data_IF_594415541673
#
_entry.id   IF_594415541673
#
_cell.length_a   1.000
_cell.length_b   1.000
_cell.length_c   1.000
_cell.angle_alpha   90.00
_cell.angle_beta   90.00
_cell.angle_gamma   90.00
#
_symmetry.space_group_name_H-M   'P 1'
#
loop_
_entity.id
_entity.type
_entity.pdbx_description
1 polymer ?
#
# COMPACT_ATOMS: atom_id res chain seq x y z
N UNK A 1 -35.75 -40.00 24.37
CA UNK A 1 -35.68 -38.57 23.65
C UNK A 1 -34.62 -38.12 23.90
N UNK A 2 -33.77 -37.92 23.81
CA UNK A 2 -32.80 -36.68 24.41
C UNK A 2 -33.15 -35.32 23.46
N UNK A 3 -33.55 -34.30 24.08
CA UNK A 3 -33.30 -32.62 24.00
C UNK A 3 -32.38 -32.27 23.34
N UNK A 4 -31.80 -32.63 21.81
CA UNK A 4 -30.75 -31.96 21.06
C UNK A 4 -30.82 -30.26 21.09
N UNK A 5 -30.13 -30.58 21.67
CA UNK A 5 -29.57 -28.41 22.44
C UNK A 5 -29.77 -28.30 21.06
N UNK A 6 -30.39 -27.35 20.26
CA UNK A 6 -30.82 -26.66 19.14
C UNK A 6 -30.01 -25.02 19.69
N UNK A 7 -29.58 -25.06 20.39
CA UNK A 7 -28.99 -23.44 20.48
C UNK A 7 -27.64 -23.41 20.77
N UNK A 8 -26.48 -24.27 20.25
CA UNK A 8 -25.11 -24.12 20.10
C UNK A 8 -25.24 -23.86 18.44
N UNK A 9 -24.36 -22.36 18.20
CA UNK A 9 -24.56 -22.06 16.73
C UNK A 9 -23.18 -21.36 17.64
N UNK A 10 -22.10 -22.11 16.69
CA UNK A 10 -20.37 -21.37 16.83
C UNK A 10 -20.36 -19.96 16.32
N UNK A 11 -21.22 -19.16 15.77
CA UNK A 11 -21.48 -17.64 15.44
C UNK A 11 -21.74 -16.88 16.64
N UNK A 12 -22.47 -17.43 17.68
CA UNK A 12 -22.31 -16.58 19.04
C UNK A 12 -21.69 -17.28 20.36
N UNK A 13 -21.28 -18.64 19.82
CA UNK A 13 -20.53 -19.11 20.79
C UNK A 13 -19.36 -19.52 20.81
N UNK A 14 -18.32 -18.64 20.88
CA UNK A 14 -17.16 -18.96 20.37
C UNK A 14 -15.85 -18.46 21.47
N UNK A 15 -13.97 -18.53 21.11
CA UNK A 15 -13.33 -18.09 21.98
C UNK A 15 -12.53 -17.41 21.14
N UNK A 16 -11.71 -16.09 21.53
CA UNK A 16 -11.58 -15.17 20.59
C UNK A 16 -9.70 -15.34 20.96
N UNK A 17 -8.98 -15.66 19.60
CA UNK A 17 -7.67 -15.66 19.62
C UNK A 17 -7.13 -14.01 18.58
N UNK A 18 -6.74 -13.40 19.55
CA UNK A 18 -6.28 -11.80 19.18
C UNK A 18 -4.90 -11.86 19.25
N UNK A 19 -4.22 -12.74 18.62
CA UNK A 19 -2.41 -12.81 18.74
C UNK A 19 -1.81 -11.94 17.72
N UNK A 20 -1.24 -11.13 17.77
CA UNK A 20 -0.44 -10.10 16.95
C UNK A 20 0.26 -11.32 15.72
N UNK A 21 1.19 -11.75 16.72
CA UNK A 21 2.14 -12.85 15.68
C UNK A 21 1.23 -14.29 14.86
N UNK A 22 0.42 -14.29 15.11
CA UNK A 22 -0.53 -14.74 13.90
C UNK A 22 -0.62 -14.54 12.20
N UNK A 23 -0.61 -12.87 12.48
CA UNK A 23 -0.58 -11.96 11.25
C UNK A 23 0.90 -12.43 10.03
N UNK A 24 0.08 -12.64 8.76
CA UNK A 24 0.96 -13.10 7.44
C UNK A 24 1.27 -11.76 7.35
N UNK A 25 1.36 -10.60 7.97
CA UNK A 25 1.93 -9.15 7.89
C UNK A 25 2.99 -9.12 8.95
N UNK A 26 3.33 -9.98 9.47
CA UNK A 26 4.92 -9.98 10.21
C UNK A 26 6.12 -10.52 9.35
N UNK A 27 6.38 -9.11 8.87
CA UNK A 27 7.69 -9.23 8.27
C UNK A 27 8.94 -9.91 9.01
N UNK A 28 9.99 -10.59 8.62
CA UNK A 28 11.22 -11.62 8.96
C UNK A 28 11.63 -9.89 9.65
N UNK A 29 12.50 -11.27 10.90
CA UNK A 29 14.21 -10.42 11.44
C UNK A 29 13.88 -9.21 12.01
N UNK A 30 12.05 -8.67 12.56
CA UNK A 30 12.57 -8.37 13.63
C UNK A 30 13.28 -8.67 14.97
N UNK A 31 14.36 -9.34 15.51
CA UNK A 31 14.68 -9.63 16.26
C UNK A 31 14.48 -11.20 16.46
N UNK A 32 16.12 -12.18 16.70
CA UNK A 32 15.73 -13.62 16.67
C UNK A 32 14.88 -14.10 17.87
N UNK A 33 13.92 -13.31 17.99
CA UNK A 33 12.70 -14.14 18.92
C UNK A 33 11.35 -14.45 18.31
N UNK A 34 10.82 -14.35 17.03
CA UNK A 34 9.96 -14.60 16.50
C UNK A 34 9.50 -15.85 15.72
N UNK A 35 10.76 -16.99 15.74
CA UNK A 35 9.99 -18.37 16.00
C UNK A 35 10.52 -19.16 16.84
N UNK A 36 8.93 -19.34 17.13
CA UNK A 36 9.33 -20.16 18.09
C UNK A 36 7.79 -20.41 18.52
N UNK A 37 6.64 -20.17 17.78
CA UNK A 37 4.88 -20.38 18.36
C UNK A 37 4.56 -21.76 17.98
N UNK A 38 3.82 -23.21 18.54
CA UNK A 38 3.68 -24.03 18.14
C UNK A 38 2.20 -24.17 18.69
N UNK A 39 1.16 -24.17 17.65
CA UNK A 39 0.20 -24.73 18.28
C UNK A 39 -0.21 -25.46 18.43
N UNK A 40 0.84 -26.49 18.02
CA UNK A 40 0.60 -28.70 18.59
C UNK A 40 0.76 -28.14 20.37
N UNK A 41 1.13 -27.10 20.97
CA UNK A 41 1.07 -27.37 22.37
C UNK A 41 -0.05 -26.36 23.21
N UNK A 42 -0.79 -26.25 21.96
CA UNK A 42 -1.91 -24.96 22.20
C UNK A 42 -3.16 -26.31 22.70
N UNK A 43 -3.89 -26.17 23.82
CA UNK A 43 -5.27 -27.10 23.80
C UNK A 43 -6.49 -26.10 23.42
N UNK A 44 -6.94 -27.32 22.38
CA UNK A 44 -7.95 -26.46 21.44
C UNK A 44 -8.97 -27.02 21.81
N UNK A 45 -9.68 -26.19 21.89
CA UNK A 45 -11.59 -26.84 22.65
C UNK A 45 -12.28 -25.98 22.23
N UNK A 46 -13.48 -26.08 20.98
CA UNK A 46 -14.35 -25.66 20.81
C UNK A 46 -14.07 -24.64 19.59
N UNK A 47 -15.12 -23.28 19.51
CA UNK A 47 -15.10 -22.68 18.30
C UNK A 47 -14.02 -21.63 18.35
N UNK A 48 -13.42 -21.06 17.42
CA UNK A 48 -12.55 -19.92 17.19
C UNK A 48 -12.64 -18.87 16.24
N UNK A 49 -12.92 -17.37 17.06
CA UNK A 49 -12.71 -16.38 16.15
C UNK A 49 -11.23 -15.60 16.22
N UNK A 50 -10.80 -15.57 14.92
CA UNK A 50 -9.54 -14.66 14.66
C UNK A 50 -9.84 -13.37 14.47
N UNK A 51 -9.05 -12.82 15.33
CA UNK A 51 -8.17 -11.51 15.57
C UNK A 51 -7.38 -11.34 15.07
N UNK A 52 -6.57 -9.75 14.76
CA UNK A 52 -5.24 -9.28 15.05
C UNK A 52 -5.09 -7.92 15.44
N UNK A 53 -4.92 -7.36 16.35
CA UNK A 53 -4.78 -6.52 17.13
C UNK A 53 -6.26 -5.57 17.36
N UNK A 54 -7.29 -7.03 17.79
CA UNK A 54 -8.75 -6.18 17.63
C UNK A 54 -9.34 -6.17 16.43
N UNK A 55 -8.81 -6.26 15.41
CA UNK A 55 -8.92 -6.05 13.88
C UNK A 55 -9.35 -7.40 13.86
N UNK A 56 -10.85 -7.58 12.76
CA UNK A 56 -11.48 -8.62 12.31
C UNK A 56 -10.69 -9.13 11.53
N UNK A 57 -10.34 -11.01 11.91
CA UNK A 57 -9.48 -11.64 10.70
C UNK A 57 -9.77 -13.36 10.38
N UNK A 58 -9.35 -13.37 9.59
CA UNK A 58 -9.70 -14.75 8.85
C UNK A 58 -8.01 -15.74 8.60
N UNK A 59 -8.52 -16.82 8.07
CA UNK A 59 -7.20 -17.71 7.88
C UNK A 59 -7.04 -17.73 6.50
N UNK A 60 -5.51 -17.07 5.96
CA UNK A 60 -5.87 -17.31 4.55
C UNK A 60 -6.28 -18.15 3.61
N UNK A 61 -6.60 -18.03 2.48
CA UNK A 61 -6.77 -19.35 1.44
C UNK A 61 -5.82 -19.77 0.82
N UNK A 62 -4.84 -19.00 0.83
CA UNK A 62 -4.00 -18.90 -0.19
C UNK A 62 -2.10 -19.31 0.18
N UNK A 63 -1.49 -19.59 -0.02
CA UNK A 63 0.01 -19.48 0.09
C UNK A 63 0.58 -19.46 -0.16
N UNK A 64 2.05 -18.91 0.73
CA UNK A 64 2.94 -18.24 0.15
C UNK A 64 4.44 -19.00 0.60
N UNK A 65 5.35 -18.98 0.03
CA UNK A 65 6.52 -19.87 0.39
C UNK A 65 6.94 -19.07 1.81
N UNK A 66 6.91 -17.92 1.83
CA UNK A 66 7.19 -16.84 2.81
C UNK A 66 6.33 -16.41 3.65
N UNK A 67 5.16 -16.81 3.73
CA UNK A 67 4.25 -16.74 4.65
C UNK A 67 4.77 -16.60 5.68
N UNK A 68 4.77 -15.69 6.92
CA UNK A 68 5.04 -15.57 8.16
C UNK A 68 4.30 -15.33 9.26
N UNK A 69 3.65 -16.50 10.00
CA UNK A 69 2.99 -16.17 11.45
C UNK A 69 3.97 -16.59 12.42
N UNK A 70 4.22 -15.90 13.04
CA UNK A 70 4.81 -16.55 14.52
C UNK A 70 5.55 -18.25 14.47
N UNK A 71 5.53 -18.86 13.98
CA UNK A 71 5.86 -20.28 13.63
C UNK A 71 6.92 -20.60 13.06
N UNK A 72 7.43 -21.58 12.54
CA UNK A 72 8.22 -22.37 11.74
C UNK A 72 7.38 -22.70 10.46
N UNK A 73 6.59 -23.46 10.31
CA UNK A 73 5.63 -23.57 8.94
C UNK A 73 3.97 -23.12 9.28
N UNK A 74 3.54 -21.95 8.30
CA UNK A 74 2.50 -21.04 8.27
C UNK A 74 1.34 -21.64 7.68
N UNK A 75 0.26 -22.12 8.82
CA UNK A 75 -0.69 -22.75 8.37
C UNK A 75 -1.87 -21.78 7.55
N UNK A 76 -2.38 -22.86 6.45
CA UNK A 76 -3.34 -21.94 5.60
C UNK A 76 -4.53 -22.77 5.37
N UNK A 77 -5.63 -22.47 4.30
CA UNK A 77 -6.82 -23.16 4.08
C UNK A 77 -6.45 -23.03 2.88
N UNK A 78 -6.98 -24.83 2.35
CA UNK A 78 -6.40 -25.57 1.09
C UNK A 78 -8.18 -24.76 -0.39
N UNK A 79 -9.15 -24.62 0.54
CA UNK A 79 -9.91 -24.59 -0.19
C UNK A 79 -10.76 -23.08 0.14
N UNK A 80 -11.41 -22.03 -0.21
CA UNK A 80 -12.02 -21.05 -0.28
C UNK A 80 -12.90 -21.18 1.12
N UNK A 81 -13.20 -19.76 1.54
CA UNK A 81 -14.22 -20.57 2.90
C UNK A 81 -15.79 -20.32 2.45
N UNK A 82 -16.28 -20.68 3.28
CA UNK A 82 -18.14 -21.36 3.07
C UNK A 82 -18.73 -20.14 2.66
N UNK A 83 -19.57 -19.85 2.08
CA UNK A 83 -20.73 -18.95 2.16
C UNK A 83 -21.64 -19.54 3.30
N UNK A 84 -22.62 -18.27 3.68
CA UNK A 84 -23.27 -18.35 4.70
C UNK A 84 -24.23 -19.68 4.62
N UNK A 85 -24.40 -20.29 3.37
CA UNK A 85 -25.96 -20.96 3.12
C UNK A 85 -24.90 -22.71 3.30
N UNK A 86 -23.56 -22.37 3.13
CA UNK A 86 -23.10 -23.84 3.09
C UNK A 86 -22.99 -24.43 4.64
N UNK A 87 -23.26 -23.77 5.82
CA UNK A 87 -22.74 -24.16 7.04
C UNK A 87 -22.02 -24.22 7.73
N UNK A 88 -21.78 -25.39 8.46
CA UNK A 88 -20.52 -26.26 8.94
C UNK A 88 -19.39 -26.84 7.41
N UNK A 89 -18.77 -26.30 6.82
CA UNK A 89 -17.30 -27.34 6.24
C UNK A 89 -16.30 -27.92 6.47
N UNK A 90 -16.03 -28.65 6.23
CA UNK A 90 -14.81 -29.59 6.25
C UNK A 90 -13.39 -28.72 4.95
N UNK A 91 -12.53 -28.26 5.78
CA UNK A 91 -11.65 -27.89 4.97
C UNK A 91 -10.13 -28.27 5.20
N UNK A 92 -9.44 -28.37 3.88
CA UNK A 92 -7.84 -28.94 4.21
C UNK A 92 -6.68 -27.67 4.78
N UNK A 93 -6.16 -28.35 5.14
CA UNK A 93 -5.20 -26.96 6.06
C UNK A 93 -3.93 -27.68 5.40
N UNK A 94 -3.06 -26.85 4.64
CA UNK A 94 -1.90 -27.09 4.08
C UNK A 94 -0.60 -25.84 5.14
N UNK A 95 0.76 -26.39 4.99
CA UNK A 95 2.05 -25.94 5.70
C UNK A 95 2.83 -25.69 4.83
N UNK A 96 3.33 -23.84 4.46
CA UNK A 96 3.99 -23.79 3.98
C UNK A 96 5.90 -23.63 4.80
N UNK A 97 6.92 -23.88 4.22
CA UNK A 97 8.13 -23.62 5.01
C UNK A 97 9.30 -23.46 3.60
N UNK A 98 10.11 -22.49 4.29
CA UNK A 98 11.50 -22.25 3.20
C UNK A 98 11.29 -22.17 2.00
N UNK A 99 10.34 -21.39 1.59
CA UNK A 99 9.79 -20.78 0.54
C UNK A 99 9.33 -21.58 -0.47
N UNK A 100 8.89 -23.19 0.17
CA UNK A 100 7.97 -23.97 -0.61
C UNK A 100 6.65 -23.79 0.01
N UNK A 101 5.82 -23.50 -1.19
CA UNK A 101 4.08 -23.82 -0.78
C UNK A 101 3.73 -25.30 -0.72
N UNK A 102 2.44 -25.35 0.56
CA UNK A 102 2.08 -26.60 0.33
C UNK A 102 2.69 -28.01 1.23
N UNK A 103 4.16 -27.38 1.50
CA UNK A 103 4.72 -28.87 1.57
C UNK A 103 4.37 -29.32 2.94
N UNK A 104 3.85 -29.17 4.12
CA UNK A 104 3.38 -30.16 4.94
C UNK A 104 1.52 -29.81 4.81
N UNK A 105 0.97 -31.25 4.96
CA UNK A 105 -0.41 -31.13 5.40
C UNK A 105 -1.08 -31.82 6.51
N UNK A 106 -1.93 -30.56 7.61
CA UNK A 106 -1.91 -30.42 8.90
C UNK A 106 -3.88 -31.91 8.46
N UNK A 107 -4.18 -32.12 9.62
CA UNK A 107 -5.73 -32.51 9.82
C UNK A 107 -6.52 -31.31 9.50
N UNK A 108 -7.89 -31.70 8.59
CA UNK A 108 -8.48 -30.77 7.92
C UNK A 108 -9.22 -29.99 9.55
N UNK A 109 -9.62 -28.85 9.29
CA UNK A 109 -10.39 -27.80 10.32
C UNK A 109 -12.09 -28.05 10.06
N UNK A 110 -12.68 -27.67 10.85
CA UNK A 110 -14.02 -27.33 10.30
C UNK A 110 -14.42 -25.26 10.15
N UNK A 111 -15.40 -24.87 9.76
CA UNK A 111 -14.62 -23.80 9.01
C UNK A 111 -16.45 -23.49 9.15
N UNK A 112 -17.10 -22.65 9.43
CA UNK A 112 -18.78 -21.94 9.32
C UNK A 112 -18.41 -19.99 8.92
N UNK A 113 -19.09 -19.90 7.98
CA UNK A 113 -19.60 -18.35 7.25
C UNK A 113 -20.57 -17.73 8.42
N UNK A 114 -20.46 -16.78 9.44
CA UNK A 114 -21.27 -16.30 10.28
C UNK A 114 -21.89 -14.75 9.41
N UNK A 115 -23.04 -14.42 10.16
CA UNK A 115 -24.10 -13.53 9.74
C UNK A 115 -23.05 -12.11 9.86
N UNK A 116 -22.56 -11.08 9.48
CA UNK A 116 -21.65 -10.52 9.45
C UNK A 116 -19.94 -10.27 9.35
N UNK A 117 -20.19 -10.71 7.74
CA UNK A 117 -19.39 -11.08 7.39
C UNK A 117 -17.24 -11.48 8.16
N UNK A 118 -17.93 -12.88 8.66
CA UNK A 118 -16.63 -13.03 9.27
C UNK A 118 -16.56 -14.65 9.51
N UNK A 119 -15.90 -15.24 9.97
CA UNK A 119 -15.74 -17.13 10.23
C UNK A 119 -15.02 -17.61 11.11
N UNK A 120 -15.80 -18.57 11.72
CA UNK A 120 -15.48 -19.16 13.11
C UNK A 120 -14.58 -20.74 12.46
N UNK A 121 -13.48 -21.13 13.12
CA UNK A 121 -12.89 -22.01 13.26
C UNK A 121 -12.87 -23.10 14.42
N UNK A 122 -12.91 -24.31 14.21
CA UNK A 122 -12.99 -25.19 14.98
C UNK A 122 -11.42 -26.00 14.86
N UNK A 123 -10.72 -25.43 15.42
CA UNK A 123 -9.27 -25.58 15.10
C UNK A 123 -8.90 -26.77 16.13
N UNK A 124 -7.81 -27.57 15.60
CA UNK A 124 -7.10 -28.49 16.67
C UNK A 124 -6.03 -28.31 16.76
N UNK A 125 -4.87 -29.70 17.30
CA UNK A 125 -3.81 -29.45 17.64
C UNK A 125 -3.23 -29.75 16.12
N UNK A 126 -2.00 -28.96 15.37
CA UNK A 126 -1.86 -29.26 14.27
C UNK A 126 -1.38 -30.89 14.02
N UNK A 127 -0.32 -31.37 13.07
CA UNK A 127 0.06 -32.66 13.34
C UNK A 127 1.39 -32.69 14.22
N UNK A 128 2.08 -33.39 15.05
CA UNK A 128 3.40 -33.14 15.61
C UNK A 128 4.46 -33.37 14.39
N UNK A 129 4.22 -33.91 13.12
CA UNK A 129 5.33 -33.86 12.59
C UNK A 129 5.97 -32.24 11.95
N UNK A 130 4.63 -31.99 12.10
CA UNK A 130 4.75 -29.98 11.06
C UNK A 130 6.04 -30.00 11.78
N UNK A 131 7.29 -28.67 11.80
CA UNK A 131 7.86 -28.49 12.88
C UNK A 131 7.28 -26.59 13.03
N UNK A 132 6.62 -26.63 14.32
CA UNK A 132 6.68 -25.37 14.73
C UNK A 132 5.31 -24.82 13.72
N UNK A 133 4.05 -25.57 14.10
CA UNK A 133 3.18 -25.12 13.13
C UNK A 133 2.63 -23.71 13.67
N UNK A 134 1.80 -22.95 12.66
CA UNK A 134 0.82 -21.98 13.23
C UNK A 134 -0.24 -21.68 12.61
N UNK A 135 -1.43 -21.54 12.84
CA UNK A 135 -3.05 -21.23 12.23
C UNK A 135 -2.59 -19.35 11.83
N UNK A 136 -2.25 -19.27 10.71
CA UNK A 136 -2.44 -17.71 10.07
C UNK A 136 -3.15 -17.15 10.02
N UNK A 137 -3.55 -15.70 10.40
CA UNK A 137 -4.76 -15.08 9.98
C UNK A 137 -4.33 -13.74 9.13
N UNK A 138 -5.13 -13.15 8.50
CA UNK A 138 -5.26 -12.03 7.71
C UNK A 138 -6.30 -11.10 8.06
N UNK A 139 -5.74 -10.23 8.77
CA UNK A 139 -7.07 -9.15 8.90
C UNK A 139 -7.36 -8.28 8.19
N UNK A 140 -9.09 -8.27 7.97
CA UNK A 140 -9.39 -7.28 7.36
C UNK A 140 -10.32 -6.16 7.91
N UNK A 141 -10.50 -5.34 7.58
CA UNK A 141 -11.35 -4.15 7.48
C UNK A 141 -12.53 -4.49 7.00
N UNK A 142 -13.97 -4.94 6.85
CA UNK A 142 -14.91 -4.47 6.28
C UNK A 142 -15.65 -3.49 6.08
N UNK A 143 -15.58 -3.33 4.78
CA UNK A 143 -15.75 -1.59 4.47
C UNK A 143 -17.35 -1.25 4.73
N UNK A 144 -17.58 0.22 5.83
CA UNK A 144 -18.68 0.01 6.05
C UNK A 144 -19.62 0.54 4.56
N UNK A 145 -18.94 1.21 4.36
CA UNK A 145 -19.31 1.61 2.45
C UNK A 145 -18.80 0.71 1.24
N UNK A 146 -19.44 0.53 0.32
CA UNK A 146 -19.37 -0.54 -0.57
C UNK A 146 -18.34 0.31 -1.58
N UNK A 147 -17.35 -0.81 -1.45
CA UNK A 147 -16.09 0.29 -2.40
C UNK A 147 -16.23 0.55 -3.67
N UNK A 148 -17.48 0.51 -4.56
CA UNK A 148 -17.48 0.71 -5.79
C UNK A 148 -17.52 1.94 -5.73
N UNK A 149 -18.22 2.79 -4.62
CA UNK A 149 -18.30 4.06 -4.57
C UNK A 149 -17.81 5.06 -3.42
N UNK A 150 -17.01 4.39 -3.02
CA UNK A 150 -15.80 4.98 -1.56
C UNK A 150 -14.60 4.54 -2.04
N UNK A 151 -13.79 4.69 -2.86
CA UNK A 151 -12.65 4.80 -3.56
C UNK A 151 -11.74 5.87 -3.52
N UNK A 152 -10.02 5.42 -3.77
CA UNK A 152 -9.33 6.70 -4.00
C UNK A 152 -8.90 6.59 -5.96
N UNK A 153 -8.86 7.10 -6.39
CA UNK A 153 -8.44 7.03 -8.01
C UNK A 153 -6.69 7.07 -7.14
N UNK A 154 -6.15 6.34 -8.58
CA UNK A 154 -4.95 6.09 -8.81
C UNK A 154 -4.19 6.51 -9.86
N UNK A 155 -3.78 7.11 -10.19
CA UNK A 155 -3.51 7.97 -11.89
C UNK A 155 -1.85 8.29 -11.90
N UNK A 156 -1.49 7.58 -11.29
CA UNK A 156 -0.32 7.72 -12.13
C UNK A 156 0.32 7.28 -12.92
N UNK A 157 1.13 7.84 -14.07
CA UNK A 157 0.98 7.27 -15.71
C UNK A 157 2.26 6.57 -15.12
N UNK A 158 3.15 6.52 -14.63
CA UNK A 158 4.64 5.83 -14.27
C UNK A 158 4.05 4.27 -14.20
N UNK A 159 3.21 3.50 -13.83
CA UNK A 159 2.78 2.62 -13.38
C UNK A 159 2.10 1.74 -15.14
N UNK A 160 1.89 2.52 -16.20
CA UNK A 160 1.60 1.91 -17.39
C UNK A 160 2.32 0.73 -17.62
N UNK A 161 1.96 -0.72 -18.15
CA UNK A 161 1.94 -1.34 -19.01
C UNK A 161 3.06 -1.45 -19.58
N UNK A 162 3.54 -0.40 -20.90
CA UNK A 162 3.76 0.15 -21.89
C UNK A 162 5.14 1.02 -21.12
N UNK A 163 4.93 1.66 -20.34
CA UNK A 163 6.13 1.99 -19.56
C UNK A 163 7.41 1.70 -19.02
N UNK A 164 8.54 1.62 -19.85
CA UNK A 164 9.72 0.60 -19.90
C UNK A 164 11.12 1.61 -19.22
N UNK A 165 10.70 2.88 -18.91
CA UNK A 165 11.61 3.62 -17.87
C UNK A 165 11.63 3.48 -16.40
N UNK A 166 12.58 2.25 -16.48
CA UNK A 166 12.85 2.38 -14.79
C UNK A 166 13.10 3.07 -14.18
N UNK A 167 12.28 3.90 -13.39
CA UNK A 167 12.57 5.35 -12.27
C UNK A 167 12.58 4.86 -10.89
N UNK A 168 13.09 3.71 -10.59
CA UNK A 168 12.85 2.62 -9.59
C UNK A 168 11.59 3.12 -8.69
N UNK A 169 10.05 3.60 -9.21
CA UNK A 169 9.31 3.79 -8.43
C UNK A 169 8.52 2.40 -7.38
N UNK A 170 7.78 2.49 -6.37
CA UNK A 170 8.10 1.24 -5.25
C UNK A 170 7.06 1.96 -4.80
N UNK A 171 5.79 1.03 -4.91
CA UNK A 171 4.60 0.69 -4.03
C UNK A 171 5.06 0.05 -2.44
N UNK A 172 5.80 -0.38 -2.48
CA UNK A 172 6.49 -0.77 -0.74
C UNK A 172 6.65 0.23 0.14
N UNK A 173 6.69 1.30 -0.18
CA UNK A 173 6.35 2.98 0.37
C UNK A 173 4.84 3.82 0.54
N UNK A 174 4.06 3.11 0.09
CA UNK A 174 2.77 3.45 -0.13
C UNK A 174 2.00 2.84 0.90
N UNK A 175 1.46 4.17 1.89
CA UNK A 175 0.72 3.55 2.31
C UNK A 175 -0.90 3.20 2.18
N UNK A 176 -0.51 1.93 1.93
CA UNK A 176 -2.26 1.29 1.29
C UNK A 176 -2.89 0.99 1.90
N UNK A 177 -4.12 2.13 2.67
CA UNK A 177 -5.36 1.76 3.61
C UNK A 177 -6.79 2.32 2.88
N UNK A 178 -7.49 1.25 2.45
CA UNK A 178 -8.63 1.24 2.09
C UNK A 178 -8.58 0.86 0.34
N UNK A 179 -9.74 1.23 -0.63
CA UNK A 179 -10.15 0.33 -1.83
C UNK A 179 -9.48 1.70 -2.78
N UNK A 180 -9.13 1.06 -3.99
CA UNK A 180 -8.34 2.00 -5.44
C UNK A 180 -8.83 1.42 -6.45
N UNK A 181 -8.85 2.58 -7.53
CA UNK A 181 -8.97 2.72 -8.49
C UNK A 181 -8.63 2.77 -9.41
N UNK A 182 -8.26 2.30 -10.27
CA UNK A 182 -6.71 2.56 -11.24
C UNK A 182 -7.15 3.44 -12.74
N UNK A 183 -6.57 4.64 -13.12
CA UNK A 183 -6.90 5.28 -14.09
C UNK A 183 -5.44 5.06 -14.89
N UNK A 184 -5.31 6.01 -15.73
CA UNK A 184 -4.10 6.01 -16.77
C UNK A 184 -5.02 7.42 -17.70
N UNK A 185 -4.24 8.31 -17.28
CA UNK A 185 -4.45 10.08 -18.09
C UNK A 185 -6.52 10.08 -17.94
N UNK A 186 -6.67 10.02 -16.42
CA UNK A 186 -8.35 9.85 -16.41
C UNK A 186 -8.80 8.60 -17.48
N UNK A 187 -8.47 7.98 -17.79
CA UNK A 187 -9.18 6.53 -18.35
C UNK A 187 -8.68 5.90 -17.43
N UNK A 188 -9.83 4.65 -17.30
CA UNK A 188 -10.41 3.74 -16.68
C UNK A 188 -9.38 2.36 -16.63
N UNK A 189 -8.34 2.37 -16.08
CA UNK A 189 -7.59 1.15 -17.05
C UNK A 189 -8.09 -0.06 -15.43
N UNK A 190 -7.01 -1.28 -15.45
CA UNK A 190 -7.19 -2.18 -14.35
C UNK A 190 -5.63 -2.94 -14.27
N UNK A 191 -5.84 -3.82 -12.98
CA UNK A 191 -4.31 -4.47 -13.38
C UNK A 191 -3.91 -5.55 -14.38
N UNK A 192 -3.27 -5.96 -14.61
CA UNK A 192 -3.12 -6.67 -15.81
C UNK A 192 -2.75 -7.95 -15.19
N UNK A 193 -4.05 -8.96 -16.26
CA UNK A 193 -3.50 -10.48 -15.42
C UNK A 193 -2.98 -11.00 -16.36
N UNK A 194 -1.95 -11.01 -17.42
CA UNK A 194 -0.97 -11.43 -17.65
C UNK A 194 0.48 -11.15 -17.61
N UNK A 195 1.59 -11.62 -17.97
CA UNK A 195 2.82 -11.26 -17.39
C UNK A 195 3.16 -9.94 -17.66
N UNK A 196 3.80 -8.92 -17.23
CA UNK A 196 4.51 -7.58 -16.98
C UNK A 196 5.64 -8.34 -16.85
N UNK A 197 6.81 -7.85 -18.17
CA UNK A 197 8.02 -8.17 -18.41
C UNK A 197 8.81 -7.10 -16.91
N UNK A 198 10.10 -7.47 -16.60
CA UNK A 198 10.99 -7.02 -15.72
C UNK A 198 11.36 -5.65 -15.98
N UNK A 199 11.43 -4.57 -15.55
CA UNK A 199 11.80 -3.02 -15.69
C UNK A 199 10.41 -2.48 -16.34
N UNK A 200 9.27 -3.13 -16.46
CA UNK A 200 8.01 -2.39 -17.17
C UNK A 200 7.34 -1.44 -15.02
N UNK A 201 6.38 -0.41 -15.88
CA UNK A 201 5.54 -0.28 -14.95
C UNK A 201 5.95 1.15 -14.36
N UNK A 202 7.70 1.27 -14.66
CA UNK A 202 8.36 2.20 -13.75
C UNK A 202 8.80 1.55 -12.94
N UNK A 203 9.05 0.19 -12.61
CA UNK A 203 9.51 -0.34 -11.87
C UNK A 203 10.67 -1.51 -12.20
N UNK A 204 11.50 -2.02 -11.67
CA UNK A 204 12.44 -3.66 -11.83
C UNK A 204 11.66 -4.74 -11.76
N UNK A 205 10.30 -4.50 -10.42
CA UNK A 205 9.61 -5.51 -10.47
C UNK A 205 8.36 -5.55 -10.42
N UNK A 206 7.87 -5.72 -11.45
CA UNK A 206 6.53 -5.24 -11.59
C UNK A 206 5.26 -6.09 -10.99
N UNK A 207 4.58 -5.78 -10.44
CA UNK A 207 3.12 -6.79 -9.83
C UNK A 207 1.87 -6.96 -10.71
N UNK A 208 1.40 -7.91 -11.13
CA UNK A 208 0.28 -7.98 -12.09
C UNK A 208 -0.17 -9.26 -11.12
N UNK A 209 -1.83 -9.26 -11.30
CA UNK A 209 -2.68 -10.61 -11.12
C UNK A 209 -2.66 -11.88 -12.07
N UNK A 210 -2.18 -13.16 -11.86
CA UNK A 210 -2.23 -14.28 -12.14
C UNK A 210 -3.91 -14.59 -12.46
N UNK A 211 -4.84 -14.20 -11.93
CA UNK A 211 -6.16 -15.14 -12.13
C UNK A 211 -6.67 -13.76 -12.75
N UNK A 212 -8.29 -14.33 -13.37
CA UNK A 212 -8.71 -13.40 -13.97
C UNK A 212 -9.38 -12.73 -13.05
N UNK A 213 -9.80 -11.37 -13.07
CA UNK A 213 -11.00 -10.23 -12.34
C UNK A 213 -12.23 -10.95 -11.97
N UNK A 214 -12.40 -10.65 -10.69
CA UNK A 214 -14.00 -11.21 -10.69
C UNK A 214 -15.05 -10.99 -11.86
N UNK A 215 -16.35 -11.38 -11.69
CA UNK A 215 -17.30 -11.43 -11.85
C UNK A 215 -18.35 -10.08 -10.70
N UNK A 216 -19.43 -9.59 -11.16
CA UNK A 216 -20.39 -8.59 -10.35
C UNK A 216 -20.83 -9.70 -9.27
N UNK A 217 -21.16 -10.92 -9.56
CA UNK A 217 -21.72 -11.66 -8.48
C UNK A 217 -21.11 -11.78 -7.44
N UNK A 218 -19.43 -12.42 -7.98
CA UNK A 218 -18.50 -13.09 -6.99
C UNK A 218 -17.88 -12.05 -5.49
N UNK A 219 -18.54 -10.82 -6.24
CA UNK A 219 -18.61 -9.46 -4.81
C UNK A 219 -17.12 -9.63 -4.85
N UNK A 220 -16.51 -9.49 -3.38
CA UNK A 220 -15.05 -8.96 -3.27
C UNK A 220 -14.68 -10.37 -3.23
N UNK A 221 -13.09 -10.37 -4.15
CA UNK A 221 -12.16 -11.45 -4.01
C UNK A 221 -10.87 -11.24 -3.59
N UNK A 222 -10.13 -12.21 -3.18
CA UNK A 222 -8.61 -12.36 -3.37
C UNK A 222 -8.07 -12.72 -4.21
N UNK A 223 -7.00 -12.21 -4.84
CA UNK A 223 -5.94 -12.27 -5.53
C UNK A 223 -4.97 -12.38 -5.66
N UNK A 224 -3.67 -13.20 -6.06
CA UNK A 224 -2.76 -13.78 -5.70
C UNK A 224 -1.93 -12.88 -6.90
N UNK A 225 -0.88 -12.04 -6.28
CA UNK A 225 0.18 -10.97 -7.08
C UNK A 225 1.26 -11.90 -7.51
N UNK A 226 1.84 -11.97 -8.42
CA UNK A 226 3.08 -12.27 -8.89
C UNK A 226 3.89 -10.92 -9.18
N UNK A 227 5.13 -11.08 -8.96
CA UNK A 227 6.31 -10.67 -8.99
C UNK A 227 6.99 -10.73 -10.02
N UNK A 228 7.23 -9.61 -11.01
CA UNK A 228 8.36 -9.94 -12.51
C UNK A 228 9.72 -9.57 -12.05
N UNK A 229 10.64 -11.01 -12.73
CA UNK A 229 11.76 -10.55 -11.98
C UNK A 229 12.71 -10.63 -13.66
N UNK A 230 13.69 -10.75 -14.07
CA UNK A 230 15.06 -11.06 -15.35
C UNK A 230 14.30 -12.74 -15.43
N UNK A 231 14.20 -13.31 -14.51
CA UNK A 231 14.13 -14.82 -14.46
C UNK A 231 12.63 -15.81 -15.02
N UNK A 232 11.93 -14.94 -14.16
CA UNK A 232 10.35 -15.78 -14.31
C UNK A 232 9.29 -14.70 -13.96
N UNK A 233 8.18 -13.78 -14.88
CA UNK A 233 6.90 -13.53 -14.36
C UNK A 233 6.47 -13.96 -13.22
N UNK A 234 6.60 -14.93 -12.42
CA UNK A 234 6.14 -15.01 -11.36
C UNK A 234 7.06 -15.61 -10.30
N UNK A 235 8.79 -15.30 -10.64
CA UNK A 235 9.30 -15.44 -9.52
C UNK A 235 9.22 -15.76 -8.16
N UNK A 236 8.64 -14.08 -7.77
CA UNK A 236 8.21 -14.27 -6.20
C UNK A 236 6.38 -14.05 -6.31
N UNK A 237 5.57 -14.16 -5.39
CA UNK A 237 4.14 -14.03 -4.88
C UNK A 237 4.48 -12.80 -3.84
N UNK A 238 3.44 -11.70 -4.39
CA UNK A 238 3.44 -10.52 -2.98
C UNK A 238 2.09 -11.16 -2.04
N UNK A 239 1.91 -10.82 -1.22
CA UNK A 239 1.12 -10.36 -0.62
C UNK A 239 -0.24 -10.44 -1.38
N UNK A 240 -1.07 -10.96 -1.16
CA UNK A 240 -2.46 -10.93 -2.11
C UNK A 240 -3.50 -9.62 -2.04
N UNK A 241 -3.99 -9.34 -2.79
CA UNK A 241 -4.79 -8.02 -2.61
C UNK A 241 -6.73 -8.26 -2.59
N UNK A 242 -7.52 -7.73 -2.49
CA UNK A 242 -8.71 -7.88 -2.50
C UNK A 242 -9.34 -6.55 -3.96
N UNK A 243 -10.19 -7.58 -4.58
CA UNK A 243 -10.34 -7.42 -6.11
C UNK A 243 -11.97 -7.11 -6.08
N UNK A 244 -12.85 -5.88 -6.33
CA UNK A 244 -14.16 -6.27 -6.50
C UNK A 244 -14.83 -5.84 -7.84
N UNK A 245 -15.32 -6.30 -8.41
CA UNK A 245 -16.22 -5.75 -9.83
C UNK A 245 -17.04 -4.93 -9.56
N UNK A 246 -17.29 -3.52 -10.14
CA UNK A 246 -18.13 -2.96 -10.11
C UNK A 246 -19.24 -2.71 -10.61
N UNK A 247 -20.42 -2.54 -10.68
CA UNK A 247 -21.15 -1.32 -11.78
C UNK A 247 -20.79 -0.18 -12.74
N UNK A 248 -20.56 -0.40 -13.91
CA UNK A 248 -20.13 0.23 -14.64
C UNK A 248 -18.76 -0.20 -15.35
N UNK A 249 -18.33 -1.58 -15.25
CA UNK A 249 -17.22 -2.19 -15.92
C UNK A 249 -15.88 -1.64 -15.44
N UNK A 250 -15.19 -1.23 -14.41
CA UNK A 250 -13.89 -1.21 -14.01
C UNK A 250 -13.82 -2.23 -13.07
N UNK A 251 -13.09 -2.28 -12.15
CA UNK A 251 -12.09 -2.79 -10.83
C UNK A 251 -12.01 -1.70 -9.56
N UNK A 252 -12.11 -2.26 -8.34
CA UNK A 252 -11.70 -1.53 -7.00
C UNK A 252 -10.51 -2.50 -6.31
N UNK A 253 -9.24 -2.16 -5.82
CA UNK A 253 -8.18 -3.11 -5.40
C UNK A 253 -8.19 -2.40 -3.80
N UNK A 254 -8.28 -3.56 -3.16
CA UNK A 254 -6.98 -2.92 -1.60
C UNK A 254 -5.92 -3.43 -1.80
N UNK A 255 -5.25 -2.64 -2.29
CA UNK A 255 -3.86 -3.23 -2.06
C UNK A 255 -3.54 -3.19 -1.26
N UNK A 256 -1.86 -3.76 -0.61
CA UNK A 256 -1.31 -3.80 0.24
C UNK A 256 -0.36 -3.65 0.36
N UNK A 257 1.15 -3.40 1.20
CA UNK A 257 2.26 -2.91 1.17
C UNK A 257 3.18 -4.22 0.44
N UNK A 258 3.73 -4.92 -0.89
CA UNK A 258 4.17 -5.09 -1.06
C UNK A 258 5.79 -5.37 -0.47
N UNK A 259 6.14 -7.07 -0.63
CA UNK A 259 7.37 -7.76 0.79
C UNK A 259 8.68 -6.82 0.04
N UNK A 260 8.84 -6.42 -0.76
CA UNK A 260 9.94 -5.99 -1.24
C UNK A 260 9.64 -4.78 -2.64
N UNK A 261 10.50 -3.63 -3.43
CA UNK A 261 10.54 -2.87 -3.71
C UNK A 261 9.69 -3.23 -4.99
N UNK A 262 8.77 -3.12 -4.81
CA UNK A 262 7.48 -3.31 -6.38
C UNK A 262 6.13 -2.39 -6.85
N UNK A 263 5.94 -2.65 -7.89
CA UNK A 263 4.97 -1.91 -8.13
C UNK A 263 3.26 -2.43 -9.03
N UNK A 264 2.65 -1.93 -8.52
CA UNK A 264 1.13 -2.47 -8.68
C UNK A 264 0.74 -1.90 -10.84
N UNK A 265 1.11 -2.80 -11.35
CA UNK A 265 1.10 -1.95 -12.48
C UNK A 265 -0.51 -1.87 -13.46
N UNK A 266 -0.39 -0.74 -14.27
CA UNK A 266 -1.88 -0.39 -14.96
C UNK A 266 -2.17 -1.16 -15.83
N UNK A 267 -2.74 -1.55 -16.72
CA UNK A 267 -2.95 -2.39 -18.02
C UNK A 267 -3.48 -1.54 -18.88
N UNK A 268 -2.48 -0.88 -20.03
CA UNK A 268 -2.69 0.09 -20.75
C UNK A 268 -3.19 -0.30 -22.50
N UNK A 269 -3.09 -1.48 -22.64
CA UNK A 269 -3.36 -2.63 -23.97
C UNK A 269 -4.45 -2.40 -24.27
N UNK A 270 -5.38 -2.13 -23.74
CA UNK A 270 -6.99 -1.84 -24.45
C UNK A 270 -7.30 -0.96 -24.75
N UNK A 271 -6.23 0.45 -24.34
CA UNK A 271 -6.74 1.68 -24.55
C UNK A 271 -5.15 2.31 -25.97
N UNK A 272 -4.07 1.70 -26.20
CA UNK A 272 -3.29 1.49 -27.60
C UNK A 272 -4.13 0.89 -28.60
N UNK A 273 -4.96 -0.06 -28.45
CA UNK A 273 -6.10 -0.61 -29.50
C UNK A 273 -6.80 0.60 -30.19
N UNK A 274 -7.61 1.09 -29.17
CA UNK A 274 -8.33 2.26 -29.64
C UNK A 274 -7.90 3.37 -29.89
N UNK A 275 -6.49 4.08 -30.52
CA UNK A 275 -5.35 4.74 -31.04
C UNK A 275 -5.00 4.53 -31.99
N UNK A 276 -5.37 3.03 -32.84
CA UNK A 276 -5.27 2.74 -33.96
C UNK A 276 -6.35 2.71 -35.17
N UNK A 277 -7.50 2.91 -34.99
CA UNK A 277 -8.52 3.38 -36.09
C UNK A 277 -8.16 4.58 -36.50
N UNK A 278 -7.80 5.10 -37.62
CA UNK A 278 -7.35 6.13 -37.96
C UNK A 278 -8.73 6.16 -39.34
N UNK A 279 -10.13 6.03 -39.30
CA UNK A 279 -11.23 6.24 -40.46
C UNK A 279 -10.67 7.79 -40.85
N UNK A 280 -11.07 7.79 -42.47
CA UNK A 280 -10.97 9.04 -42.63
C UNK A 280 -12.22 9.60 -42.28
N UNK A 281 -12.19 11.50 -41.91
CA UNK A 281 -13.24 11.81 -41.39
C UNK A 281 -13.11 13.01 -42.70
N UNK A 282 -14.15 13.04 -43.52
CA UNK A 282 -14.18 14.09 -44.69
C UNK A 282 -14.62 15.16 -44.06
N UNK A 283 -14.17 16.25 -44.08
CA UNK A 283 -14.64 17.73 -43.91
C UNK A 283 -15.97 18.23 -44.31
N UNK A 284 -16.64 18.47 -43.36
CA UNK A 284 -17.37 19.22 -43.74
C UNK A 284 -17.18 20.28 -43.17
N UNK A 285 -17.52 21.47 -43.18
CA UNK A 285 -17.47 22.73 -41.92
C UNK A 285 -18.76 22.73 -41.78
N UNK A 286 -19.01 22.82 -40.30
CA UNK A 286 -20.37 23.53 -39.67
C UNK A 286 -20.23 24.52 -38.60
N UNK A 287 -20.40 25.51 -38.61
CA UNK A 287 -20.12 26.25 -37.55
C UNK A 287 -20.58 26.11 -36.23
N UNK A 288 -20.08 27.04 -35.09
CA UNK A 288 -20.63 26.33 -33.65
C UNK A 288 -21.91 27.30 -33.35
N UNK A 289 -22.60 26.65 -32.70
CA UNK A 289 -23.41 27.76 -31.61
C UNK A 289 -23.15 27.83 -30.56
N UNK A 290 -23.23 29.25 -29.74
CA UNK A 290 -22.89 29.68 -28.75
C UNK A 290 -23.21 29.23 -27.69
N UNK A 291 -22.82 28.79 -26.85
CA UNK A 291 -22.99 27.91 -25.31
C UNK A 291 -23.03 28.98 -24.24
N UNK A 292 -23.90 29.15 -23.46
CA UNK A 292 -24.13 29.68 -22.62
C UNK A 292 -24.26 29.44 -20.95
N UNK A 293 -23.04 29.31 -20.59
CA UNK A 293 -22.56 28.83 -19.31
C UNK A 293 -23.34 29.17 -18.42
N UNK A 294 -23.95 28.82 -17.39
CA UNK A 294 -24.56 28.97 -16.27
C UNK A 294 -23.25 28.50 -15.14
N UNK A 295 -23.25 29.41 -13.69
CA UNK A 295 -22.27 28.42 -13.04
C UNK A 295 -22.57 27.71 -11.87
N UNK A 296 -22.35 26.07 -12.25
CA UNK A 296 -22.87 25.53 -10.80
C UNK A 296 -21.94 25.88 -9.73
N UNK A 297 -21.78 26.56 -8.92
CA UNK A 297 -21.43 26.00 -7.50
C UNK A 297 -21.69 25.58 -6.52
N UNK A 298 -20.43 24.38 -6.98
CA UNK A 298 -20.13 23.19 -6.02
C UNK A 298 -19.34 23.67 -4.61
N UNK A 299 -20.14 24.21 -3.78
CA UNK A 299 -19.08 24.70 -2.45
C UNK A 299 -19.04 23.49 -1.74
N UNK A 300 -17.61 22.60 -2.71
CA UNK A 300 -16.95 21.65 -1.43
C UNK A 300 -16.14 22.08 -0.68
N UNK A 301 -16.40 21.88 0.76
CA UNK A 301 -15.16 22.19 1.75
C UNK A 301 -13.78 22.91 1.28
N UNK A 302 -13.33 23.24 1.18
CA UNK A 302 -12.21 23.83 0.23
C UNK A 302 -11.13 24.13 1.56
N UNK A 303 -10.74 22.65 1.94
CA UNK A 303 -9.75 22.46 3.14
C UNK A 303 -8.51 22.58 2.15
N UNK A 304 -8.18 24.33 2.96
CA UNK A 304 -6.60 25.05 3.22
C UNK A 304 -5.35 24.68 4.00
N UNK A 305 -4.57 24.54 2.86
CA UNK A 305 -3.95 23.85 4.03
C UNK A 305 -2.91 24.90 4.58
N UNK A 306 -2.60 26.34 4.06
CA UNK A 306 -2.21 27.21 4.77
C UNK A 306 -2.45 27.60 6.02
N UNK A 307 -4.19 27.17 6.53
CA UNK A 307 -4.53 27.43 7.83
C UNK A 307 -4.57 26.12 8.61
N UNK A 308 -4.48 25.32 7.96
CA UNK A 308 -4.18 23.96 9.21
C UNK A 308 -3.29 22.62 8.30
N UNK A 309 -2.04 22.80 9.21
CA UNK A 309 -1.19 22.23 9.25
C UNK A 309 -0.43 21.67 10.65
N UNK A 310 0.23 20.57 10.61
CA UNK A 310 1.08 20.29 11.65
C UNK A 310 2.22 21.04 12.04
N UNK A 311 2.75 21.59 12.91
CA UNK A 311 4.31 21.60 13.28
C UNK A 311 5.25 21.00 13.15
N UNK A 312 6.36 20.55 12.61
CA UNK A 312 7.43 20.09 12.33
C UNK A 312 8.29 20.85 13.06
N UNK A 313 8.58 20.52 14.00
CA UNK A 313 10.42 21.71 14.99
C UNK A 313 10.96 20.56 15.35
N UNK A 314 11.91 19.80 14.83
CA UNK A 314 12.74 18.82 15.02
C UNK A 314 13.78 19.11 14.68
N UNK A 315 15.15 19.43 15.80
CA UNK A 315 16.42 20.32 15.27
C UNK A 315 16.86 19.58 14.34
N UNK A 316 17.07 17.71 14.75
CA UNK A 316 17.87 17.48 14.22
C UNK A 316 17.81 17.61 12.66
N UNK A 317 16.87 17.99 12.02
CA UNK A 317 16.33 17.93 10.62
C UNK A 317 17.39 19.04 10.13
N UNK A 318 17.88 20.03 11.08
CA UNK A 318 18.96 20.85 10.35
C UNK A 318 19.53 20.75 9.63
N UNK A 319 20.18 21.87 8.41
CA UNK A 319 20.91 21.38 7.23
C UNK A 319 22.69 21.41 7.43
N UNK A 320 22.48 22.25 8.92
CA UNK A 320 23.95 22.17 9.57
C UNK A 320 23.87 21.01 10.68
N UNK A 321 23.02 19.63 10.97
CA UNK A 321 23.10 19.05 11.75
C UNK A 321 24.26 17.96 11.72
N UNK A 322 25.29 17.49 11.57
CA UNK A 322 25.92 16.64 11.47
C UNK A 322 26.19 15.45 12.21
N UNK A 323 25.58 15.53 13.50
CA UNK A 323 25.45 14.27 14.12
C UNK A 323 25.53 12.77 13.55
N UNK A 324 25.86 12.15 14.38
CA UNK A 324 26.31 10.41 13.77
C UNK A 324 26.27 9.44 14.08
N UNK A 325 25.58 9.86 15.83
CA UNK A 325 25.45 8.46 16.49
C UNK A 325 24.45 7.93 16.73
N UNK A 326 23.33 8.75 16.19
CA UNK A 326 21.57 7.99 16.48
C UNK A 326 21.39 8.98 14.99
N UNK A 327 20.95 8.28 14.18
CA UNK A 327 20.50 8.42 12.61
C UNK A 327 19.06 8.26 12.39
N UNK A 328 18.59 9.49 11.94
CA UNK A 328 17.11 9.69 11.88
C UNK A 328 16.66 9.07 10.60
N UNK A 329 15.39 8.80 10.71
CA UNK A 329 14.43 7.93 9.85
C UNK A 329 13.15 8.45 9.34
N UNK A 330 12.88 9.20 8.40
CA UNK A 330 11.38 9.48 8.53
C UNK A 330 10.68 8.55 7.85
N UNK A 331 11.06 7.17 7.24
CA UNK A 331 10.24 6.04 6.72
C UNK A 331 9.29 5.72 8.18
N UNK A 332 9.97 6.09 9.27
CA UNK A 332 9.10 5.41 10.53
C UNK A 332 8.76 6.28 10.71
N UNK A 333 7.96 7.85 10.01
CA UNK A 333 7.39 8.78 10.64
C UNK A 333 6.04 8.44 9.95
N UNK A 334 4.92 8.38 10.48
CA UNK A 334 3.42 8.25 9.83
C UNK A 334 3.22 9.79 9.35
N UNK A 335 3.53 9.82 8.41
CA UNK A 335 3.27 11.56 7.86
C UNK A 335 1.50 11.49 7.18
N UNK A 336 0.78 12.03 7.82
CA UNK A 336 -0.76 12.33 7.29
C UNK A 336 -1.03 14.23 7.24
N UNK A 337 -1.08 14.44 6.12
CA UNK A 337 -1.73 16.06 6.09
C UNK A 337 -0.64 16.64 5.67
N UNK A 338 -0.24 18.41 6.21
CA UNK A 338 0.53 18.78 5.93
C UNK A 338 1.21 19.51 6.95
N UNK A 339 2.46 19.59 6.64
CA UNK A 339 3.64 20.08 7.91
C UNK A 339 3.64 21.56 7.30
N UNK A 340 4.42 21.93 8.50
CA UNK A 340 5.16 23.01 8.40
C UNK A 340 6.54 22.81 8.83
N UNK A 341 7.74 23.46 8.86
CA UNK A 341 8.92 23.11 8.52
C UNK A 341 9.57 24.30 10.04
N UNK A 342 9.82 23.79 11.00
CA UNK A 342 10.35 24.89 11.95
C UNK A 342 11.91 24.11 12.53
N UNK A 343 12.79 25.21 13.04
CA UNK A 343 14.22 24.61 13.98
C UNK A 343 14.11 25.59 14.88
N UNK A 344 13.72 25.20 16.29
CA UNK A 344 14.23 25.80 17.37
C UNK A 344 13.03 27.12 17.30
N UNK A 345 11.42 27.16 16.80
CA UNK A 345 10.68 27.98 16.87
C UNK A 345 10.79 28.71 15.97
N UNK A 346 11.72 28.70 14.71
CA UNK A 346 12.47 29.88 13.82
C UNK A 346 11.53 28.85 12.56
N UNK A 347 10.40 29.68 11.31
CA UNK A 347 10.28 28.88 10.65
C UNK A 347 11.31 28.97 9.56
N UNK A 348 11.46 27.93 9.23
CA UNK A 348 12.18 27.13 8.03
C UNK A 348 11.45 26.76 6.70
N UNK A 349 12.03 26.16 5.43
CA UNK A 349 12.20 25.62 4.45
C UNK A 349 12.44 24.28 4.00
N UNK A 350 12.39 23.11 3.54
CA UNK A 350 12.86 22.44 2.87
C UNK A 350 13.89 22.60 1.62
N UNK A 351 15.47 22.82 1.80
CA UNK A 351 16.33 23.14 1.00
C UNK A 351 15.92 22.79 -0.41
N UNK A 352 16.44 23.68 -1.57
CA UNK A 352 15.64 23.47 -2.95
C UNK A 352 17.24 23.08 -3.46
N UNK A 353 18.12 23.61 -2.72
CA UNK A 353 20.10 23.13 -2.71
C UNK A 353 20.55 21.92 -2.39
N UNK A 354 21.51 21.51 -3.18
CA UNK A 354 21.90 20.28 -2.52
C UNK A 354 22.35 19.96 -1.30
N UNK A 355 22.45 19.49 -0.23
CA UNK A 355 22.80 19.51 1.00
C UNK A 355 23.72 18.14 0.91
N UNK A 356 24.80 18.90 1.85
CA UNK A 356 25.25 17.94 1.81
C UNK A 356 25.82 16.27 2.58
N UNK A 357 26.35 15.42 2.15
CA UNK A 357 25.73 13.83 2.97
C UNK A 357 26.45 14.05 4.23
N UNK A 358 25.80 13.49 5.34
CA UNK A 358 25.73 13.09 6.22
C UNK A 358 25.19 14.58 7.51
N UNK A 359 24.15 14.83 6.85
CA UNK A 359 23.55 16.55 7.50
C UNK A 359 22.06 15.80 7.43
N UNK A 360 21.53 16.62 8.45
CA UNK A 360 20.28 16.09 8.67
C UNK A 360 19.99 15.46 9.81
N UNK A 361 21.15 14.99 10.42
CA UNK A 361 20.76 13.81 11.14
C UNK A 361 20.73 12.29 10.25
N UNK A 362 20.93 12.37 9.32
CA UNK A 362 20.77 11.21 8.42
C UNK A 362 22.13 10.99 7.78
N UNK A 363 21.95 9.57 6.98
CA UNK A 363 23.15 9.17 5.93
C UNK A 363 22.95 10.15 4.60
N UNK A 364 21.56 10.30 4.08
CA UNK A 364 21.14 10.46 2.92
C UNK A 364 20.26 12.17 3.03
N UNK A 365 20.59 12.98 2.94
CA UNK A 365 19.86 14.35 3.54
C UNK A 365 18.73 14.40 2.16
N UNK A 366 17.58 14.81 2.52
CA UNK A 366 16.86 14.72 1.02
C UNK A 366 16.07 15.96 1.10
N UNK A 367 16.42 16.86 0.12
CA UNK A 367 16.32 18.04 -0.49
C UNK A 367 15.25 18.07 -2.07
N UNK A 368 14.60 19.33 -1.86
CA UNK A 368 13.73 19.37 -2.82
C UNK A 368 14.24 19.63 -4.49
N UNK A 369 14.18 18.93 -5.24
CA UNK A 369 14.83 19.10 -6.44
C UNK A 369 13.74 20.05 -7.62
N UNK A 370 13.99 21.25 -7.03
CA UNK A 370 13.20 22.28 -8.16
C UNK A 370 12.72 23.78 -7.26
N UNK A 371 12.13 24.55 -7.87
CA UNK A 371 12.56 26.03 -6.96
C UNK A 371 11.28 26.07 -6.04
N UNK A 372 10.79 25.67 -4.87
CA UNK A 372 9.57 25.85 -4.45
C UNK A 372 8.44 26.25 -5.61
N UNK A 373 7.08 26.34 -4.78
CA UNK A 373 5.91 27.01 -5.50
C UNK A 373 6.29 28.71 -5.40
N UNK A 374 5.26 29.97 -6.17
CA UNK A 374 4.96 30.74 -5.65
C UNK A 374 3.32 30.25 -5.26
N UNK A 375 2.76 31.63 -4.68
CA UNK A 375 1.26 31.95 -4.31
C UNK A 375 0.76 31.17 -5.63
N UNK A 376 0.80 32.01 -6.80
CA UNK A 376 -0.56 31.97 -7.66
C UNK A 376 0.26 30.13 -8.31
N UNK A 377 0.56 29.31 -8.09
CA UNK A 377 0.59 28.09 -8.47
C UNK A 377 0.15 27.19 -7.61
N UNK A 378 -0.49 27.68 -6.72
CA UNK A 378 -1.39 26.70 -5.86
C UNK A 378 -0.51 25.19 -5.10
N UNK A 379 -1.51 24.00 -5.13
CA UNK A 379 -0.18 23.15 -4.77
C UNK A 379 0.02 22.52 -6.03
N UNK A 380 1.61 22.17 -5.26
CA UNK A 380 2.25 21.92 -6.48
C UNK A 380 2.99 20.68 -6.38
N UNK A 381 3.63 19.48 -6.87
CA UNK A 381 3.83 18.18 -7.23
C UNK A 381 5.73 18.69 -7.38
N UNK A 382 6.72 17.73 -6.49
CA UNK A 382 7.81 18.41 -6.69
C UNK A 382 8.77 17.29 -6.14
N UNK A 383 9.46 16.74 -7.35
CA UNK A 383 10.66 15.44 -6.43
C UNK A 383 11.32 16.02 -5.80
N UNK A 384 11.63 14.61 -5.12
CA UNK A 384 12.60 15.03 -3.65
C UNK A 384 13.82 13.90 -3.78
N UNK A 385 15.08 14.47 -4.04
CA UNK A 385 16.60 13.97 -4.35
C UNK A 385 16.97 13.92 -2.81
N UNK A 386 17.64 12.63 -2.67
CA UNK A 386 18.83 12.29 -2.03
C UNK A 386 20.23 12.23 -1.89
N UNK A 387 21.03 13.18 -1.53
CA UNK A 387 22.46 12.77 -2.12
C UNK A 387 23.22 11.72 -1.50
N UNK A 388 23.81 10.68 -2.14
CA UNK A 388 24.43 9.52 -2.07
C UNK A 388 25.32 9.48 -2.73
N UNK A 389 26.76 9.16 -1.89
CA UNK A 389 27.77 8.88 -2.53
C UNK A 389 28.38 10.27 -2.61
N UNK A 390 29.05 10.90 -4.08
CA UNK A 390 28.84 11.99 -5.03
C UNK A 390 28.38 12.74 -5.57
N UNK A 391 26.95 12.33 -5.75
CA UNK A 391 25.90 12.66 -6.35
C UNK A 391 25.02 13.39 -5.35
N UNK A 392 24.79 15.00 -5.85
CA UNK A 392 23.68 15.76 -4.98
C UNK A 392 21.78 14.75 -5.17
N UNK A 393 21.86 13.78 -6.45
CA UNK A 393 21.03 13.40 -6.58
C UNK A 393 21.28 11.45 -6.48
N UNK A 394 21.93 11.28 -6.26
CA UNK A 394 22.41 9.97 -5.89
C UNK A 394 21.03 8.89 -5.70
N UNK A 395 19.87 9.37 -4.93
CA UNK A 395 18.80 8.76 -4.51
C UNK A 395 17.59 9.63 -4.81
N UNK A 396 16.59 8.55 -5.57
CA UNK A 396 15.43 9.72 -5.54
C UNK A 396 14.18 9.14 -4.80
N UNK A 397 13.87 10.08 -3.87
CA UNK A 397 12.63 10.09 -3.12
C UNK A 397 11.36 9.94 -3.45
N UNK A 398 10.37 9.69 -3.12
CA UNK A 398 9.06 9.83 -3.13
C UNK A 398 8.57 11.44 -3.41
N UNK A 399 8.16 11.95 -4.46
CA UNK A 399 7.73 13.38 -4.96
C UNK A 399 6.51 13.58 -3.69
N UNK A 400 6.55 15.08 -3.26
CA UNK A 400 6.04 15.62 -2.41
C UNK A 400 5.07 16.23 -3.12
N UNK A 401 4.00 17.09 -2.08
CA UNK A 401 3.00 18.17 -2.74
C UNK A 401 3.93 19.00 -1.80
N UNK A 402 4.02 20.47 -2.38
CA UNK A 402 4.23 21.40 -1.43
C UNK A 402 4.10 22.84 -2.06
N UNK A 403 3.18 23.57 -1.20
CA UNK A 403 1.97 25.03 -1.43
C UNK A 403 2.89 26.15 -1.16
N UNK A 404 3.18 27.20 -1.69
CA UNK A 404 3.42 28.35 -1.22
C UNK A 404 1.95 29.14 -0.49
N UNK A 405 2.53 29.48 0.76
CA UNK A 405 1.22 30.30 1.88
C UNK A 405 1.39 31.77 1.88
N UNK A 406 0.53 32.71 1.94
CA UNK A 406 0.60 33.57 2.75
C UNK A 406 1.25 34.14 3.93
N UNK A 407 2.35 35.05 3.71
CA UNK A 407 2.98 34.89 5.29
C UNK A 407 4.65 34.69 4.99
N UNK A 408 4.88 34.01 3.89
CA UNK A 408 6.37 34.04 3.07
C UNK A 408 6.89 32.50 4.10
N UNK A 409 5.98 31.73 3.79
CA UNK A 409 6.43 30.00 4.62
C UNK A 409 5.59 28.90 3.16
N UNK A 410 5.76 27.87 3.66
CA UNK A 410 5.68 26.54 2.87
C UNK A 410 4.86 25.53 3.37
N UNK A 411 3.95 24.94 3.08
CA UNK A 411 3.78 23.88 3.80
C UNK A 411 4.13 22.57 2.68
N UNK A 412 4.12 21.37 3.69
CA UNK A 412 4.24 20.25 2.49
C UNK A 412 3.30 19.05 3.55
N UNK A 413 2.91 18.23 2.05
CA UNK A 413 2.57 17.20 2.35
C UNK A 413 2.96 15.60 1.65
N UNK A 414 4.68 16.19 3.15
CA UNK A 414 5.40 14.70 3.10
C UNK A 414 5.04 12.95 3.17
N UNK A 415 5.46 12.65 2.14
CA UNK A 415 5.74 10.89 1.85
C UNK A 415 6.72 10.26 2.61
N UNK A 416 6.23 9.54 3.28
CA UNK A 416 7.21 8.34 3.86
C UNK A 416 8.90 8.26 2.83
N UNK A 417 9.97 8.52 3.06
CA UNK A 417 10.85 8.21 2.10
C UNK A 417 11.09 5.96 1.45
N UNK A 418 11.86 6.60 0.84
CA UNK A 418 11.68 4.80 0.49
C UNK A 418 13.17 3.85 0.75
N UNK A 419 13.44 4.11 1.83
CA UNK A 419 14.62 3.58 2.47
C UNK A 419 14.98 4.41 4.03
N UNK A 420 15.32 3.33 4.67
CA UNK A 420 16.04 4.12 6.29
C UNK A 420 17.44 4.62 6.41
N UNK A 421 17.76 5.33 5.37
CA UNK A 421 18.99 6.41 5.45
C UNK A 421 18.25 7.89 5.23
N UNK A 422 17.44 8.28 4.74
CA UNK A 422 16.97 9.27 3.84
C UNK A 422 15.62 10.23 5.01
N UNK A 423 16.13 11.47 5.25
CA UNK A 423 15.48 12.44 6.21
C UNK A 423 15.33 13.47 5.22
N UNK A 424 13.90 14.11 5.22
CA UNK A 424 13.66 15.42 5.05
C UNK A 424 14.09 16.85 5.67
N UNK A 425 15.31 16.99 4.98
CA UNK A 425 16.19 18.28 5.64
C UNK A 425 15.28 19.88 5.81
N UNK A 426 15.65 20.63 6.76
CA UNK A 426 14.83 21.63 7.13
C UNK A 426 16.20 22.52 7.08
N UNK A 427 16.06 23.76 6.42
CA UNK A 427 17.37 24.72 6.42
C UNK A 427 16.71 26.07 6.14
N UNK A 428 17.44 27.16 6.36
CA UNK A 428 16.95 28.77 5.92
C UNK A 428 17.78 28.83 4.64
N UNK A 429 16.64 29.19 3.47
CA UNK A 429 16.90 29.84 1.89
C UNK A 429 18.37 30.52 2.17
N UNK A 430 19.63 29.75 2.15
CA UNK A 430 20.65 30.84 1.29
C UNK A 430 20.34 31.43 0.40
N UNK A 431 20.04 32.73 -0.12
CA UNK A 431 20.63 33.26 -1.03
C UNK A 431 21.93 33.12 -1.63
N UNK A 432 22.31 31.65 -2.44
CA UNK A 432 23.62 31.42 -3.13
C UNK A 432 23.78 32.89 -4.07
N UNK A 433 23.27 33.74 -4.18
CA UNK A 433 23.65 35.25 -4.92
C UNK A 433 22.89 36.25 -4.10
N UNK A 434 23.63 37.21 -3.84
CA UNK A 434 23.09 38.31 -3.05
C UNK A 434 21.71 39.12 -3.18
N UNK A 435 21.14 38.44 -2.57
CA UNK A 435 19.22 38.92 -2.86
C UNK A 435 19.72 40.47 -2.53
N UNK A 436 20.09 41.44 -3.69
CA UNK A 436 19.97 42.43 -3.38
C UNK A 436 18.62 42.81 -3.26
N UNK A 437 18.58 43.69 -1.69
CA UNK A 437 17.12 44.25 -1.13
C UNK A 437 16.71 45.71 -2.15
N UNK A 438 15.39 45.20 -2.84
CA UNK A 438 15.17 46.32 -3.31
C UNK A 438 14.41 46.36 -2.13
N UNK A 439 14.65 47.74 -1.20
CA UNK A 439 13.74 48.40 -0.57
C UNK A 439 13.17 49.80 -1.95
N UNK A 440 12.18 49.75 -1.56
CA UNK A 440 10.71 50.56 -1.96
C UNK A 440 9.98 50.86 -0.80
#
# INVERSE_FOLDING_TARGET
>A
MSAIDTDYDPCHNYNILDEYWRSTRNYWYHSGYMSGKDDTRVEWHGWYRLFINGSSAQMPEWCFGYMLCGGFSSLWLGDPHPQPEDGVVTREVYGSVNDQCSYYRSDPIQVKACPGNYYVYKLKSPKPSIPLPVYCAVSFNPPNTDPCYDYTSVDDLWRATDNYYITNMCDYNVNWNGWYRLFYDGQSVQMPESCVGSGMCGTENPLWINSPHPHLEDGVVTRQVCVSTLNDCCDYKSHPIRVKACPGNYYVYEFVRPPLCSSYCADVSSLSSRTSTTSPTTTVAVLPPESITLPVTDTALHFEPCNSYTVLDNPWRATDNRYTFNLMCDVYVSWVGWYRLFIHGQSVQMPDTCVDRLSCGTHAPLWLNGPHPRIEDGVVTRDVCGHWWNNCCGFQSNPIRVKACPGNYYVYEFVSPSFCYGTYCAGKHICIHPCYALHL
#
